data_IF_099603330315
#
_entry.id   IF_099603330315
#
_cell.length_a   1.000
_cell.length_b   1.000
_cell.length_c   1.000
_cell.angle_alpha   90.00
_cell.angle_beta   90.00
_cell.angle_gamma   90.00
#
_symmetry.space_group_name_H-M   'P 1'
#
loop_
_entity.id
_entity.type
_entity.pdbx_description
1 polymer ?
#
# COMPACT_ATOMS: atom_id res chain seq x y z
N UNK A 1 5.14 7.06 16.17
CA UNK A 1 5.77 5.27 15.11
C UNK A 1 6.69 5.30 14.89
N UNK A 2 7.24 4.41 14.94
CA UNK A 2 8.67 3.77 13.93
C UNK A 2 7.77 3.45 12.63
N UNK A 3 8.74 3.16 11.65
CA UNK A 3 8.38 2.87 10.41
C UNK A 3 7.79 0.92 10.22
N UNK A 4 8.56 0.36 11.25
CA UNK A 4 8.15 -0.92 11.10
C UNK A 4 7.06 -1.25 11.85
N UNK A 5 6.24 -0.19 12.49
CA UNK A 5 5.62 -0.47 13.22
C UNK A 5 4.51 -0.19 12.31
N UNK A 6 4.13 0.80 11.60
CA UNK A 6 3.28 0.85 10.20
C UNK A 6 3.44 -0.35 9.17
N UNK A 7 4.58 -1.58 9.36
CA UNK A 7 4.02 -2.57 8.51
C UNK A 7 2.86 -3.88 9.25
N UNK A 8 2.05 -3.85 8.34
CA UNK A 8 0.95 -4.77 9.08
C UNK A 8 0.88 -5.98 8.20
N UNK A 9 0.56 -7.16 8.69
CA UNK A 9 0.14 -7.99 8.18
C UNK A 9 -0.85 -8.33 7.63
N UNK A 10 -1.47 -8.98 6.64
CA UNK A 10 -2.41 -9.45 5.66
C UNK A 10 -3.55 -10.24 6.98
N UNK A 11 -2.94 -11.40 7.64
CA UNK A 11 -3.86 -11.53 8.53
C UNK A 11 -4.36 -10.80 9.79
N UNK A 12 -3.21 -9.70 9.94
CA UNK A 12 -3.30 -8.27 11.38
C UNK A 12 -4.63 -7.05 10.63
N UNK A 13 -4.26 -7.53 9.29
CA UNK A 13 -4.87 -5.94 8.74
C UNK A 13 -6.43 -5.94 8.79
N UNK A 14 -7.44 -6.67 9.02
CA UNK A 14 -8.72 -6.81 9.46
C UNK A 14 -9.00 -6.27 10.94
N UNK A 15 -7.81 -6.95 11.52
CA UNK A 15 -7.86 -6.26 13.28
C UNK A 15 -7.67 -4.60 13.25
N UNK A 16 -6.78 -4.35 12.50
CA UNK A 16 -6.38 -3.45 12.34
C UNK A 16 -7.76 -2.20 12.09
N UNK A 17 -7.70 -2.36 10.84
CA UNK A 17 -8.92 -1.59 9.83
C UNK A 17 -10.15 -1.74 10.94
N UNK A 18 -11.24 -2.60 11.84
CA UNK A 18 -12.06 -2.53 12.82
C UNK A 18 -11.52 -1.46 13.95
N UNK A 19 -10.08 -1.87 14.62
CA UNK A 19 -9.45 -0.63 15.04
C UNK A 19 -10.11 0.76 14.71
N UNK A 20 -9.37 1.23 13.26
CA UNK A 20 -9.60 2.64 12.71
C UNK A 20 -10.78 3.09 12.64
N UNK A 21 -12.21 1.66 12.27
CA UNK A 21 -13.27 2.10 12.25
C UNK A 21 -14.15 2.42 13.58
N UNK A 22 -13.78 1.55 14.73
CA UNK A 22 -14.03 2.33 16.11
C UNK A 22 -13.74 3.58 16.61
N UNK A 23 -12.51 4.15 15.98
CA UNK A 23 -11.85 4.91 16.29
C UNK A 23 -12.45 6.72 14.93
N UNK A 24 -13.55 6.01 14.77
CA UNK A 24 -14.30 6.85 13.26
C UNK A 24 -12.97 7.76 12.01
N UNK A 25 -12.29 6.90 11.99
CA UNK A 25 -11.26 7.01 10.86
C UNK A 25 -11.45 6.79 9.47
N UNK A 26 -11.40 7.78 8.53
CA UNK A 26 -11.31 7.14 7.16
C UNK A 26 -10.82 6.72 6.71
N UNK A 27 -10.28 5.56 6.24
CA UNK A 27 -9.51 4.45 5.78
C UNK A 27 -8.86 4.87 4.00
N UNK A 28 -8.41 5.11 3.41
CA UNK A 28 -7.79 5.28 2.54
C UNK A 28 -6.91 4.29 1.83
N UNK A 29 -6.70 3.69 0.72
CA UNK A 29 -5.78 2.55 0.44
C UNK A 29 -5.63 2.86 -0.97
N UNK A 30 -4.68 2.56 -1.47
CA UNK A 30 -3.67 1.95 -2.76
C UNK A 30 -2.97 0.87 -2.82
N UNK A 31 -2.54 0.20 -3.98
CA UNK A 31 -1.62 -0.67 -3.96
C UNK A 31 -0.50 -0.12 -5.10
N UNK A 32 0.50 -0.86 -5.03
CA UNK A 32 1.10 -1.07 -6.36
C UNK A 32 3.04 -1.46 -5.90
N UNK A 33 3.70 -1.53 -6.58
CA UNK A 33 5.19 -2.03 -6.52
C UNK A 33 6.17 -1.00 -5.78
N UNK A 34 5.78 0.12 -6.14
CA UNK A 34 7.06 1.43 -5.43
C UNK A 34 8.45 0.54 -5.72
N UNK A 35 9.23 0.26 -6.36
CA UNK A 35 10.49 -0.08 -6.37
C UNK A 35 11.53 0.77 -6.68
N UNK A 36 11.39 2.08 -7.43
CA UNK A 36 12.08 3.27 -7.35
C UNK A 36 11.01 4.02 -6.93
N UNK A 37 11.08 4.64 -5.67
CA UNK A 37 10.23 5.67 -5.28
C UNK A 37 11.00 7.36 -6.15
N UNK A 38 10.28 7.94 -6.72
CA UNK A 38 10.21 9.34 -7.22
C UNK A 38 9.79 10.38 -6.87
N UNK A 39 9.48 12.13 -7.05
CA UNK A 39 8.96 12.73 -7.03
C UNK A 39 7.43 12.39 -7.33
N UNK A 40 6.67 11.97 -8.22
CA UNK A 40 5.99 11.51 -8.71
C UNK A 40 4.71 10.31 -7.78
N UNK A 41 5.80 9.69 -6.85
CA UNK A 41 5.33 8.71 -6.11
C UNK A 41 4.93 9.92 -5.29
N UNK A 42 6.07 10.36 -4.33
CA UNK A 42 5.59 11.19 -3.38
C UNK A 42 4.27 11.99 -3.31
N UNK A 43 4.02 13.12 -4.68
CA UNK A 43 2.95 13.60 -4.62
C UNK A 43 1.50 12.88 -4.63
N UNK A 44 1.62 11.68 -5.65
CA UNK A 44 1.09 10.91 -5.54
C UNK A 44 0.10 10.91 -4.21
N UNK A 45 0.95 10.18 -3.19
CA UNK A 45 0.58 9.34 -2.05
C UNK A 45 0.12 10.51 -0.62
N UNK A 46 0.94 11.84 -0.87
CA UNK A 46 0.64 13.22 -0.51
C UNK A 46 -0.97 13.18 -0.59
N UNK A 47 -1.22 13.05 -1.99
CA UNK A 47 -2.94 13.40 -3.04
C UNK A 47 -3.70 12.73 -2.44
N UNK A 48 -3.64 10.80 -2.54
CA UNK A 48 -4.11 10.09 -1.65
C UNK A 48 -4.38 10.13 -0.36
N UNK A 49 -3.22 10.30 0.46
CA UNK A 49 -3.85 10.72 2.00
C UNK A 49 -4.54 11.89 2.49
N UNK A 50 -4.65 13.12 1.69
CA UNK A 50 -5.31 13.62 1.80
C UNK A 50 -6.96 13.57 1.75
N UNK A 51 -7.21 12.31 1.07
CA UNK A 51 -8.63 11.88 0.79
C UNK A 51 -9.34 11.40 2.04
N UNK A 52 -8.99 11.07 3.05
CA UNK A 52 -9.45 10.72 4.62
C UNK A 52 -8.37 11.03 5.77
N UNK A 53 -8.33 10.05 6.37
CA UNK A 53 -7.43 10.44 7.56
C UNK A 53 -5.88 9.41 7.83
N UNK A 54 -6.17 8.56 7.19
CA UNK A 54 -5.09 7.01 7.76
C UNK A 54 -5.07 6.17 5.84
N UNK A 55 -3.74 6.65 5.15
CA UNK A 55 -3.46 5.72 4.26
C UNK A 55 -2.97 4.66 4.30
N UNK A 56 -2.99 3.69 3.74
CA UNK A 56 -3.07 2.21 3.45
C UNK A 56 -2.14 1.74 2.18
N UNK A 57 -1.32 1.43 2.04
CA UNK A 57 -0.32 0.95 1.14
C UNK A 57 -0.38 -0.75 0.39
N UNK A 58 -0.78 -1.28 0.19
CA UNK A 58 -0.62 -2.57 -0.46
C UNK A 58 0.48 -2.67 -1.55
N UNK A 59 1.22 -3.37 -1.15
CA UNK A 59 2.98 -3.37 -1.61
C UNK A 59 3.09 -4.66 -2.01
N UNK A 60 3.22 -4.77 -3.44
CA UNK A 60 2.87 -6.16 -4.36
C UNK A 60 4.59 -7.18 -3.60
N UNK A 61 4.64 -7.81 -3.36
CA UNK A 61 5.26 -9.12 -3.42
C UNK A 61 6.53 -9.32 -4.28
N UNK A 62 7.40 -9.59 -4.21
CA UNK A 62 7.99 -9.62 -4.79
C UNK A 62 7.87 -10.56 -6.21
N UNK A 63 7.72 -11.91 -6.03
CA UNK A 63 6.89 -12.61 -7.07
C UNK A 63 6.20 -12.15 -7.95
N UNK A 64 4.87 -11.28 -7.20
CA UNK A 64 3.49 -10.72 -7.52
C UNK A 64 4.64 -9.76 -8.71
N UNK A 65 5.64 -8.88 -8.67
CA UNK A 65 6.04 -7.79 -9.38
C UNK A 65 6.54 -8.62 -10.24
N UNK A 66 7.69 -10.05 -10.19
CA UNK A 66 8.22 -10.86 -11.63
C UNK A 66 7.78 -11.38 -12.27
N UNK A 67 6.30 -11.49 -11.94
CA UNK A 67 5.17 -11.99 -12.92
C UNK A 67 4.48 -10.89 -13.74
N UNK A 68 4.67 -9.76 -12.96
CA UNK A 68 3.98 -8.17 -13.85
C UNK A 68 4.94 -8.26 -14.69
N UNK A 69 6.14 -7.53 -14.52
CA UNK A 69 6.99 -6.77 -15.17
C UNK A 69 8.56 -7.35 -15.58
N UNK A 70 8.63 -8.55 -15.47
CA UNK A 70 9.40 -9.72 -15.44
C UNK A 70 10.73 -9.78 -14.97
N UNK A 71 11.60 -11.16 -15.18
CA UNK A 71 11.66 -11.84 -13.99
C UNK A 71 13.39 -10.83 -13.64
N UNK A 72 13.46 -9.99 -14.06
CA UNK A 72 14.51 -8.32 -13.66
C UNK A 72 13.83 -7.78 -12.75
N UNK A 73 12.51 -7.77 -12.38
CA UNK A 73 12.38 -6.91 -10.94
C UNK A 73 11.60 -7.61 -10.02
N UNK A 74 11.15 -6.95 -8.97
CA UNK A 74 11.79 -5.35 -8.24
C UNK A 74 13.49 -5.84 -8.23
N UNK A 75 13.57 -4.28 -8.34
CA UNK A 75 15.51 -3.91 -7.72
C UNK A 75 15.84 -4.58 -6.36
N UNK A 76 14.46 -3.69 -5.71
CA UNK A 76 14.67 -3.57 -4.12
C UNK A 76 13.34 -5.19 -3.84
N UNK A 77 14.12 -5.58 -2.40
CA UNK A 77 13.10 -6.89 -2.34
C UNK A 77 11.65 -6.27 -1.42
N UNK A 78 10.75 -6.89 -1.48
CA UNK A 78 9.13 -6.57 -0.71
C UNK A 78 9.43 -6.01 0.94
N UNK A 79 10.40 -6.02 1.68
CA UNK A 79 10.88 -5.81 2.48
C UNK A 79 11.30 -4.63 2.99
N UNK A 80 12.15 -4.52 2.00
CA UNK A 80 12.75 -3.08 1.58
C UNK A 80 11.89 -1.87 0.77
N UNK A 81 11.48 -2.23 0.13
CA UNK A 81 10.44 -1.86 -0.37
C UNK A 81 8.91 -1.25 0.18
N UNK A 82 8.43 -2.10 1.41
CA UNK A 82 7.23 -1.81 2.43
C UNK A 82 8.14 -0.85 3.75
N UNK A 83 9.07 -1.26 3.92
CA UNK A 83 9.90 -0.16 4.93
C UNK A 83 10.08 1.20 4.12
N UNK A 84 10.34 1.66 3.45
CA UNK A 84 11.03 2.95 2.63
C UNK A 84 9.55 3.51 2.39
N UNK A 85 8.30 2.98 1.91
CA UNK A 85 7.01 3.14 1.98
C UNK A 85 6.13 3.71 3.24
N UNK A 86 6.99 2.81 4.41
CA UNK A 86 6.40 3.11 5.71
C UNK A 86 7.29 4.35 6.68
N UNK A 87 8.39 4.82 5.89
CA UNK A 87 8.73 6.12 6.59
C UNK A 87 8.83 7.06 6.22
N UNK A 88 7.28 6.75 4.84
CA UNK A 88 7.00 8.35 4.70
C UNK A 88 5.78 8.89 5.66
N UNK A 89 5.66 10.24 5.14
CA UNK A 89 4.75 10.67 6.60
C UNK A 89 3.39 10.62 6.32
N UNK A 90 3.23 10.78 5.00
CA UNK A 90 1.74 10.36 4.57
C UNK A 90 1.31 9.20 4.60
N UNK A 91 2.08 8.36 4.71
CA UNK A 91 1.73 6.77 5.50
C UNK A 91 1.56 6.25 6.10
N UNK A 92 0.18 5.64 6.91
CA UNK A 92 -0.38 5.50 7.57
C UNK A 92 -0.04 3.84 8.17
N UNK A 93 0.17 3.34 6.92
CA UNK A 93 0.42 1.44 7.17
C UNK A 93 0.71 1.14 5.96
N UNK A 94 1.45 -0.21 6.05
CA UNK A 94 1.81 -1.00 4.63
C UNK A 94 1.68 -2.61 5.29
N UNK A 95 1.02 -2.66 3.61
CA UNK A 95 0.64 -4.47 3.50
C UNK A 95 1.43 -5.03 2.71
N UNK A 96 1.93 -5.85 2.60
CA UNK A 96 2.98 -6.64 1.51
C UNK A 96 2.13 -8.02 1.11
N UNK A 97 1.25 -7.95 0.36
CA UNK A 97 0.30 -8.79 -0.77
C UNK A 97 1.08 -9.60 -1.77
N UNK A 98 1.13 -11.05 -2.04
CA UNK A 98 1.72 -12.17 -2.78
C UNK A 98 1.48 -11.82 -3.82
N UNK A 99 -0.19 -11.58 -4.36
CA UNK A 99 -1.24 -11.95 -5.57
C UNK A 99 -0.42 -10.97 -6.48
N UNK A 100 -0.92 -11.10 -7.93
CA UNK A 100 -0.65 -10.09 -8.81
C UNK A 100 -1.84 -8.49 -8.60
N UNK A 101 -2.98 -9.20 -8.21
CA UNK A 101 -4.40 -8.13 -8.10
C UNK A 101 -4.61 -8.51 -6.55
N UNK A 102 -4.73 -6.85 -6.30
CA UNK A 102 -5.38 -6.35 -5.26
C UNK A 102 -6.72 -7.03 -4.44
N UNK A 103 -7.00 -7.76 -5.23
CA UNK A 103 -8.56 -8.22 -5.16
C UNK A 103 -8.59 -8.51 -3.30
N UNK A 104 -7.58 -9.79 -3.13
CA UNK A 104 -7.41 -10.13 -1.60
C UNK A 104 -7.29 -9.02 -0.57
N UNK A 105 -6.27 -8.17 -0.90
CA UNK A 105 -5.91 -6.90 -0.07
C UNK A 105 -7.08 -6.24 -0.08
N UNK A 106 -7.80 -5.70 -0.74
CA UNK A 106 -8.60 -4.59 -0.85
C UNK A 106 -10.15 -5.39 0.21
N UNK A 107 -9.76 -6.87 0.05
CA UNK A 107 -11.24 -7.11 0.79
C UNK A 107 -10.89 -7.09 2.05
N UNK A 108 -9.64 -7.89 2.70
CA UNK A 108 -9.15 -7.74 3.95
C UNK A 108 -9.46 -6.36 4.33
N UNK A 109 -8.65 -4.96 3.12
CA UNK A 109 -8.84 -4.22 4.55
C UNK A 109 -9.67 -3.13 4.24
N UNK A 110 -11.02 -3.32 3.35
CA UNK A 110 -12.13 -3.17 3.69
C UNK A 110 -12.32 -0.99 3.45
N UNK A 111 -11.35 -0.52 2.54
CA UNK A 111 -10.82 0.98 2.46
C UNK A 111 -12.58 1.28 2.21
N UNK A 112 -12.65 3.07 2.39
CA UNK A 112 -13.64 4.07 2.72
C UNK A 112 -13.10 4.40 0.86
N UNK A 113 -11.92 4.42 0.64
CA UNK A 113 -11.84 5.29 -0.75
C UNK A 113 -10.16 4.19 -1.38
N UNK A 114 -10.53 4.08 -2.38
CA UNK A 114 -9.57 3.08 -3.10
C UNK A 114 -9.39 3.99 -4.57
N UNK A 115 -7.85 4.32 -4.32
CA UNK A 115 -7.35 4.99 -5.13
C UNK A 115 -6.06 4.50 -6.43
N UNK A 116 -6.09 4.75 -7.67
CA UNK A 116 -5.35 4.38 -8.66
C UNK A 116 -4.48 5.29 -8.83
N UNK A 117 -3.24 5.64 -9.00
CA UNK A 117 -2.23 6.47 -10.21
C UNK A 117 -3.06 6.66 -11.40
N UNK A 118 -2.70 7.36 -12.05
CA UNK A 118 -2.81 7.75 -13.27
C UNK A 118 -2.79 7.13 -14.47
N UNK A 119 -2.02 5.74 -14.10
CA UNK A 119 -1.07 5.34 -15.65
C UNK A 119 -2.50 4.00 -15.83
N UNK A 120 -3.44 3.89 -15.32
CA UNK A 120 -4.55 3.01 -15.54
C UNK A 120 -5.27 3.53 -16.96
N UNK A 121 -4.76 3.36 -18.19
CA UNK A 121 -5.62 2.93 -19.34
C UNK A 121 -7.45 2.03 -18.92
N UNK A 122 -8.18 2.44 -18.46
CA UNK A 122 -9.09 1.45 -18.46
C UNK A 122 -9.36 0.78 -19.70
N UNK A 123 -8.94 -0.63 -20.30
CA UNK A 123 -9.66 -1.57 -21.08
C UNK A 123 -10.19 -2.35 -19.98
#
# INVERSE_FOLDING_TARGET
>A
MSAHEKIVSLEQLPAWREALREAGQRLVATNGCFDLLHAGHVTYLEQAAALGDVLLIGCNGDESVRQLKGPSRPLNSEADRALVLAALESVGAVAVFPEKRADNFLRLAKPDVYVKGGDYTPE
#
